data_IF_767881220479
#
_entry.id   IF_767881220479
#
_cell.length_a   1.000
_cell.length_b   1.000
_cell.length_c   1.000
_cell.angle_alpha   90.00
_cell.angle_beta   90.00
_cell.angle_gamma   90.00
#
_symmetry.space_group_name_H-M   'P 1'
#
loop_
_entity.id
_entity.type
_entity.pdbx_description
1 polymer ?
#
# COMPACT_ATOMS: atom_id res chain seq x y z
N UNK A 1 -0.16 -45.46 4.83
CA UNK A 1 0.29 -44.80 3.90
C UNK A 1 -0.68 -43.91 3.17
N UNK A 2 -0.62 -43.02 3.48
CA UNK A 2 -1.39 -41.58 2.91
C UNK A 2 -0.46 -40.66 1.53
N UNK A 3 -0.98 -41.23 0.62
CA UNK A 3 -0.83 -39.91 -0.84
C UNK A 3 -1.19 -38.24 -0.63
N UNK A 4 0.47 -37.61 -0.45
CA UNK A 4 0.54 -36.18 -0.56
C UNK A 4 -0.29 -36.32 -1.89
N UNK A 5 -1.50 -35.96 -2.55
CA UNK A 5 -1.80 -35.39 -3.69
C UNK A 5 -0.88 -33.92 -3.81
N UNK A 6 -0.89 -33.53 -5.35
CA UNK A 6 0.19 -32.07 -5.37
C UNK A 6 -1.03 -30.88 -4.50
N UNK A 7 0.34 -30.47 -4.15
CA UNK A 7 -0.08 -28.73 -3.20
C UNK A 7 -1.31 -28.51 -4.40
N UNK A 8 -2.50 -27.51 -3.92
CA UNK A 8 -3.34 -26.58 -4.54
C UNK A 8 -2.13 -25.40 -4.90
N UNK A 9 -1.37 -25.22 -6.57
CA UNK A 9 -1.15 -23.85 -6.54
C UNK A 9 -2.09 -22.65 -6.93
N UNK A 10 -1.80 -21.84 -5.68
CA UNK A 10 -2.74 -20.92 -5.12
C UNK A 10 -3.30 -19.42 -6.18
N UNK A 11 -2.35 -19.55 -6.95
CA UNK A 11 -2.41 -18.32 -8.07
C UNK A 11 -2.18 -19.36 -9.67
N UNK A 12 -2.72 -19.48 -9.88
CA UNK A 12 -2.38 -20.10 -11.25
C UNK A 12 -3.45 -19.18 -12.69
N UNK A 13 -3.71 -18.38 -12.12
CA UNK A 13 -4.39 -17.30 -13.01
C UNK A 13 -4.32 -15.42 -12.24
N UNK A 14 -3.27 -14.89 -11.87
CA UNK A 14 -2.98 -13.47 -11.77
C UNK A 14 -3.40 -12.73 -12.63
N UNK A 15 -3.39 -13.04 -13.89
CA UNK A 15 -4.43 -11.94 -15.07
C UNK A 15 -5.85 -11.76 -14.25
N UNK A 16 -6.77 -13.26 -14.20
CA UNK A 16 -7.92 -13.53 -13.84
C UNK A 16 -8.01 -12.57 -11.91
N UNK A 17 -7.12 -12.15 -11.57
CA UNK A 17 -7.02 -11.19 -10.82
C UNK A 17 -6.96 -9.34 -11.14
N UNK A 18 -6.75 -9.16 -11.96
CA UNK A 18 -7.26 -8.18 -12.47
C UNK A 18 -8.45 -7.94 -13.38
N UNK A 19 -9.81 -8.02 -12.99
CA UNK A 19 -10.87 -8.12 -13.88
C UNK A 19 -11.63 -6.69 -13.97
N UNK A 20 -12.00 -5.93 -14.94
CA UNK A 20 -12.50 -4.97 -15.14
C UNK A 20 -12.48 -3.96 -13.68
N UNK A 21 -11.50 -3.02 -14.09
CA UNK A 21 -10.71 -2.29 -13.19
C UNK A 21 -10.98 -2.53 -11.67
N UNK A 22 -11.30 -3.75 -11.41
CA UNK A 22 -11.61 -4.49 -9.88
C UNK A 22 -10.87 -5.36 -9.92
N UNK A 23 -9.35 -5.49 -8.51
CA UNK A 23 -8.19 -6.10 -8.52
C UNK A 23 -9.20 -7.34 -7.14
N UNK A 24 -9.37 -8.37 -7.88
CA UNK A 24 -9.67 -9.18 -7.05
C UNK A 24 -11.42 -9.42 -6.98
N UNK A 25 -11.73 -8.84 -7.75
CA UNK A 25 -13.15 -9.31 -7.79
C UNK A 25 -13.73 -10.68 -7.95
N UNK A 26 -14.36 -11.70 -7.90
CA UNK A 26 -15.21 -12.88 -7.85
C UNK A 26 -13.84 -13.94 -7.47
N UNK A 27 -12.31 -13.10 -7.51
CA UNK A 27 -11.51 -14.49 -7.05
C UNK A 27 -12.24 -14.51 -5.55
N UNK A 28 -11.71 -16.52 -5.09
CA UNK A 28 -11.52 -16.76 -3.89
C UNK A 28 -10.11 -16.32 -2.97
N UNK A 29 -10.66 -15.65 -2.08
CA UNK A 29 -9.57 -15.10 -1.01
C UNK A 29 -8.97 -15.98 -0.13
N UNK A 30 -9.91 -17.15 -0.20
CA UNK A 30 -10.16 -18.38 0.67
C UNK A 30 -8.27 -18.99 0.70
N UNK A 31 -7.93 -18.60 -0.97
CA UNK A 31 -6.02 -19.00 -1.02
C UNK A 31 -5.29 -18.76 0.17
N UNK A 32 -5.64 -17.23 0.95
CA UNK A 32 -4.87 -16.61 1.72
C UNK A 32 -5.00 -16.92 3.21
N UNK A 33 -6.30 -18.04 3.13
CA UNK A 33 -6.30 -18.43 4.60
C UNK A 33 -5.75 -19.52 5.23
N UNK A 34 -4.32 -19.93 4.13
CA UNK A 34 -3.33 -21.37 4.41
C UNK A 34 -2.19 -20.30 5.33
N UNK A 35 -2.19 -19.27 4.45
CA UNK A 35 -0.81 -18.16 4.78
C UNK A 35 -1.21 -17.44 6.02
N UNK A 36 0.60 -16.98 6.92
CA UNK A 36 0.55 -16.69 8.03
C UNK A 36 0.08 -15.05 7.47
N UNK A 37 -1.16 -14.28 8.40
CA UNK A 37 -1.52 -12.94 8.10
C UNK A 37 -1.85 -12.55 9.79
N UNK A 38 -1.55 -11.37 9.59
CA UNK A 38 -2.11 -10.53 11.14
C UNK A 38 -3.50 -9.30 10.22
N UNK A 39 -3.77 -9.07 11.22
CA UNK A 39 -4.51 -7.71 10.97
C UNK A 39 -4.65 -6.39 11.71
N UNK A 40 -5.24 -5.58 10.92
CA UNK A 40 -5.13 -4.14 11.74
C UNK A 40 -6.74 -3.65 11.21
N UNK A 41 -7.47 -3.12 12.20
CA UNK A 41 -8.30 -1.72 12.03
C UNK A 41 -8.15 -0.25 12.31
N UNK A 42 -7.70 0.00 11.63
CA UNK A 42 -7.03 1.54 11.73
C UNK A 42 -8.05 2.64 11.74
N UNK A 43 -8.69 3.38 12.52
CA UNK A 43 -9.41 4.39 12.88
C UNK A 43 -8.86 5.51 12.50
N UNK A 44 -9.07 6.44 11.56
CA UNK A 44 -8.40 7.58 11.10
C UNK A 44 -9.42 8.69 11.59
N UNK A 45 -8.91 9.71 11.65
CA UNK A 45 -9.70 10.58 11.99
C UNK A 45 -10.67 11.82 11.12
N UNK A 46 -10.35 11.42 10.20
CA UNK A 46 -10.96 12.37 8.50
C UNK A 46 -11.01 11.15 7.55
N UNK A 47 -10.56 9.56 7.65
CA UNK A 47 -10.76 8.51 6.31
C UNK A 47 -11.72 7.60 6.51
N UNK A 48 -12.25 7.88 7.72
CA UNK A 48 -12.97 6.77 8.29
C UNK A 48 -12.21 5.45 8.76
N UNK A 49 -12.82 3.80 8.71
CA UNK A 49 -11.86 3.17 9.08
C UNK A 49 -11.24 2.01 7.94
N UNK A 50 -9.85 1.87 8.03
CA UNK A 50 -9.05 1.17 7.14
C UNK A 50 -8.60 -0.13 8.16
N UNK A 51 -8.96 -1.30 7.33
CA UNK A 51 -9.07 -2.66 7.26
C UNK A 51 -7.31 -2.91 7.01
N UNK A 52 -6.56 -2.91 7.41
CA UNK A 52 -4.99 -3.99 6.72
C UNK A 52 -4.98 -5.20 7.02
N UNK A 53 -4.41 -5.74 6.24
CA UNK A 53 -4.44 -7.19 6.13
C UNK A 53 -2.94 -7.93 5.74
N UNK A 54 -2.00 -7.83 6.27
CA UNK A 54 -0.85 -8.25 6.19
C UNK A 54 -0.35 -9.48 5.65
N UNK A 55 -0.35 -10.25 4.56
CA UNK A 55 -0.31 -11.96 4.54
C UNK A 55 1.35 -12.11 4.01
N UNK A 56 1.84 -13.06 4.55
CA UNK A 56 2.92 -14.26 4.10
C UNK A 56 2.95 -15.02 2.57
N UNK A 57 3.51 -14.55 2.04
CA UNK A 57 3.24 -15.01 0.68
C UNK A 57 3.96 -16.75 0.57
N UNK A 58 4.68 -17.58 1.23
CA UNK A 58 5.54 -18.29 1.13
C UNK A 58 5.23 -19.23 2.47
N UNK A 59 5.61 -20.59 2.15
CA UNK A 59 5.97 -21.62 3.07
C UNK A 59 6.62 -21.06 4.30
N UNK A 60 8.06 -20.19 3.88
CA UNK A 60 8.54 -19.75 5.05
C UNK A 60 8.32 -18.26 5.10
N UNK A 61 7.16 -17.82 5.48
CA UNK A 61 7.21 -16.37 5.65
C UNK A 61 6.50 -15.98 7.22
N UNK A 62 6.54 -14.73 7.85
CA UNK A 62 6.31 -14.67 9.03
C UNK A 62 5.93 -12.62 9.05
N UNK A 63 4.71 -12.85 9.69
CA UNK A 63 4.27 -11.05 9.45
C UNK A 63 4.38 -11.02 11.20
N UNK A 64 4.83 -10.04 11.30
CA UNK A 64 5.46 -9.94 12.69
C UNK A 64 5.60 -8.18 13.44
N UNK A 65 4.18 -7.66 14.42
CA UNK A 65 3.97 -6.29 14.94
C UNK A 65 4.97 -6.40 15.77
N UNK A 66 5.17 -4.92 16.07
CA UNK A 66 6.03 -4.48 17.20
C UNK A 66 5.09 -4.52 18.43
N UNK A 67 6.11 -4.40 19.25
CA UNK A 67 5.37 -4.84 20.62
C UNK A 67 3.82 -4.12 20.79
N UNK A 68 3.91 -2.66 20.49
CA UNK A 68 2.37 -2.19 20.89
C UNK A 68 1.23 -2.55 20.38
N UNK A 69 1.29 -3.31 19.15
CA UNK A 69 0.79 -3.98 18.26
C UNK A 69 -0.35 -5.17 18.37
N UNK A 70 0.61 -6.00 19.30
CA UNK A 70 0.74 -7.78 19.64
C UNK A 70 -0.38 -7.81 20.50
N UNK A 71 -1.03 -6.85 21.26
CA UNK A 71 -1.74 -7.18 22.51
C UNK A 71 -3.07 -6.52 22.47
N UNK A 72 -3.59 -5.79 21.43
CA UNK A 72 -4.59 -5.14 21.29
C UNK A 72 -5.82 -6.08 21.76
N UNK A 73 -7.21 -5.78 22.42
CA UNK A 73 -7.80 -6.75 22.81
C UNK A 73 -9.22 -5.98 22.03
N UNK A 74 -9.12 -4.55 22.65
CA UNK A 74 -10.74 -4.15 22.96
C UNK A 74 -10.09 -2.28 22.51
N UNK A 75 -10.90 -1.47 21.96
CA UNK A 75 -10.64 -0.17 21.88
C UNK A 75 -9.97 0.80 22.84
N UNK A 76 -10.43 0.57 23.99
CA UNK A 76 -9.43 1.26 25.29
C UNK A 76 -7.73 1.00 25.61
N UNK A 77 -7.65 -0.37 24.28
CA UNK A 77 -6.07 -1.04 24.26
C UNK A 77 -5.77 -0.23 23.17
N UNK A 78 -6.32 0.84 22.02
CA UNK A 78 -5.84 0.95 21.24
C UNK A 78 -4.68 2.30 21.25
N UNK A 79 -3.52 1.81 20.30
CA UNK A 79 -2.87 2.59 20.04
C UNK A 79 -2.51 3.81 19.10
N UNK A 80 -2.59 4.72 19.53
CA UNK A 80 -2.18 5.91 18.37
C UNK A 80 -0.86 6.00 17.76
N UNK A 81 -1.27 5.83 15.95
CA UNK A 81 0.08 5.69 14.84
C UNK A 81 -0.68 6.91 13.99
N UNK A 82 1.25 7.42 14.09
CA UNK A 82 0.75 8.29 12.90
C UNK A 82 1.65 8.05 11.33
N UNK A 83 1.88 8.50 10.39
CA UNK A 83 1.49 8.54 8.88
C UNK A 83 3.40 8.41 8.99
N UNK A 84 3.81 7.04 8.65
CA UNK A 84 5.30 6.93 8.51
C UNK A 84 6.10 5.78 9.92
N UNK A 85 5.13 5.78 10.86
CA UNK A 85 5.55 4.67 12.10
C UNK A 85 5.37 3.73 11.54
N UNK A 86 6.26 2.65 12.18
CA UNK A 86 6.27 1.11 12.18
C UNK A 86 5.63 0.77 13.00
N UNK A 87 4.70 0.07 12.33
CA UNK A 87 3.53 -0.98 12.60
C UNK A 87 4.18 -2.31 12.80
N UNK A 88 5.31 -2.72 11.89
CA UNK A 88 5.85 -4.21 11.91
C UNK A 88 6.51 -4.54 10.65
N UNK A 89 7.26 -5.88 10.38
CA UNK A 89 7.86 -6.27 9.20
C UNK A 89 6.98 -7.58 9.03
N UNK A 90 7.61 -7.80 7.53
CA UNK A 90 7.83 -9.28 7.05
C UNK A 90 9.34 -9.60 7.56
N UNK A 91 9.41 -11.23 7.35
CA UNK A 91 10.78 -12.00 7.54
C UNK A 91 10.59 -13.11 6.63
N UNK A 92 11.42 -13.31 5.89
CA UNK A 92 11.41 -14.46 4.66
C UNK A 92 9.89 -14.40 3.50
N UNK A 93 10.64 -14.84 2.80
CA UNK A 93 9.45 -15.04 1.51
C UNK A 93 8.73 -14.05 1.02
N UNK A 94 7.77 -13.94 0.26
CA UNK A 94 6.65 -12.44 -0.26
C UNK A 94 5.93 -12.24 0.31
N UNK A 95 5.69 -11.28 0.13
CA UNK A 95 4.51 -10.17 1.05
C UNK A 95 3.45 -9.45 0.10
N UNK A 96 2.34 -10.03 0.85
CA UNK A 96 1.28 -8.79 0.61
C UNK A 96 0.65 -7.93 1.60
N UNK A 97 0.21 -6.68 0.97
CA UNK A 97 -0.95 -6.23 2.38
C UNK A 97 -2.39 -6.08 1.58
N UNK A 98 -3.14 -6.48 1.88
CA UNK A 98 -4.46 -6.29 1.97
C UNK A 98 -5.29 -5.10 2.26
N UNK A 99 -5.73 -3.95 1.71
CA UNK A 99 -6.07 -2.98 2.19
C UNK A 99 -7.24 -2.69 1.89
N UNK A 100 -8.54 -2.81 2.88
CA UNK A 100 -10.07 -2.71 3.34
C UNK A 100 -10.46 -1.26 3.51
N UNK A 101 -10.71 -0.60 2.54
CA UNK A 101 -11.66 1.01 2.79
C UNK A 101 -12.65 1.12 3.04
N UNK A 102 -13.35 1.21 4.83
CA UNK A 102 -14.52 1.65 4.38
C UNK A 102 -15.62 2.36 3.37
N UNK A 103 -17.18 1.84 3.25
CA UNK A 103 -17.60 1.90 2.38
C UNK A 103 -17.57 3.47 1.44
N UNK A 104 -17.46 3.88 0.32
CA UNK A 104 -17.48 5.18 -0.12
C UNK A 104 -16.34 6.03 0.25
N UNK A 105 -15.53 5.35 1.34
CA UNK A 105 -14.01 6.41 1.85
C UNK A 105 -13.09 6.47 0.74
N UNK A 106 -13.11 5.34 -0.32
CA UNK A 106 -11.64 5.37 -1.25
C UNK A 106 -12.65 5.28 -2.57
N UNK A 107 -12.47 6.50 -2.94
CA UNK A 107 -13.66 6.56 -4.39
C UNK A 107 -12.46 6.22 -5.69
N UNK A 108 -11.02 6.50 -5.58
CA UNK A 108 -10.18 6.36 -6.82
C UNK A 108 -8.79 6.81 -6.46
N UNK A 109 -7.84 5.70 -7.07
CA UNK A 109 -6.11 6.00 -6.78
C UNK A 109 -5.91 6.40 -7.80
N UNK A 110 -5.61 7.63 -7.67
CA UNK A 110 -4.52 8.19 -8.75
C UNK A 110 -3.01 8.51 -8.50
N UNK A 111 -2.07 7.18 -9.12
CA UNK A 111 -0.73 6.52 -8.67
C UNK A 111 -0.42 7.25 -10.49
N UNK A 112 0.78 8.22 -9.95
CA UNK A 112 1.57 8.63 -11.32
C UNK A 112 2.42 7.02 -11.65
N UNK A 113 1.95 6.70 -12.62
CA UNK A 113 2.23 5.44 -13.78
C UNK A 113 3.50 5.87 -14.30
N UNK A 114 4.75 5.49 -14.23
CA UNK A 114 5.67 6.21 -14.86
C UNK A 114 7.21 6.04 -14.23
N UNK A 115 8.65 5.68 -15.13
CA UNK A 115 9.29 6.55 -14.62
C UNK A 115 9.49 7.68 -15.10
N UNK A 116 10.03 9.04 -14.35
CA UNK A 116 9.93 10.24 -14.70
C UNK A 116 11.47 10.41 -14.74
N UNK A 117 11.91 9.51 -16.19
CA UNK A 117 13.30 9.67 -16.37
C UNK A 117 13.52 10.92 -17.25
N UNK A 118 13.82 12.20 -16.29
CA UNK A 118 14.36 13.42 -16.95
C UNK A 118 13.22 14.33 -17.42
N UNK A 119 13.62 15.63 -17.40
CA UNK A 119 13.04 16.40 -17.83
C UNK A 119 13.83 17.14 -19.17
N UNK A 120 12.99 16.66 -20.57
CA UNK A 120 14.08 17.03 -21.93
C UNK A 120 13.51 18.74 -21.68
N UNK A 121 14.55 20.13 -21.72
CA UNK A 121 14.24 21.09 -21.72
C UNK A 121 14.24 21.89 -22.92
N UNK A 122 14.01 22.29 -23.79
CA UNK A 122 14.05 22.47 -25.26
C UNK A 122 14.79 23.61 -25.26
N UNK A 123 15.38 23.83 -26.67
CA UNK A 123 16.98 25.02 -26.29
C UNK A 123 15.96 26.33 -26.33
N UNK A 124 14.92 27.04 -26.68
CA UNK A 124 14.20 27.98 -26.69
C UNK A 124 13.94 28.36 -25.10
N UNK A 125 14.55 27.99 -23.74
CA UNK A 125 15.01 29.84 -23.23
C UNK A 125 16.05 29.45 -21.98
N UNK A 126 16.72 30.01 -22.99
CA UNK A 126 17.70 31.39 -22.34
C UNK A 126 18.67 31.13 -20.61
N UNK A 127 19.85 30.43 -20.75
CA UNK A 127 20.33 31.35 -19.49
C UNK A 127 19.57 31.62 -18.00
N UNK A 128 19.20 30.82 -17.43
CA UNK A 128 18.53 31.19 -15.98
C UNK A 128 19.80 30.62 -15.27
N UNK A 129 20.34 32.09 -15.19
CA UNK A 129 21.15 32.05 -14.41
C UNK A 129 20.60 31.83 -12.90
N UNK A 130 21.09 30.76 -12.15
CA UNK A 130 20.96 30.41 -10.56
C UNK A 130 21.08 31.08 -9.78
N UNK A 131 20.17 32.14 -9.60
CA UNK A 131 20.84 32.73 -8.19
C UNK A 131 20.15 32.40 -6.87
N UNK A 132 20.90 32.15 -6.16
CA UNK A 132 20.20 31.23 -4.87
C UNK A 132 20.04 32.85 -3.99
N UNK A 133 18.49 32.53 -4.32
CA UNK A 133 17.77 33.63 -3.13
C UNK A 133 16.35 33.55 -3.15
N UNK A 134 15.75 33.40 -1.58
CA UNK A 134 14.66 32.85 -0.98
C UNK A 134 13.61 33.47 -1.83
N UNK A 135 13.40 34.20 -2.39
CA UNK A 135 11.72 35.16 -2.73
C UNK A 135 11.45 34.45 -3.98
N UNK A 136 12.49 33.65 -4.61
CA UNK A 136 11.56 33.32 -5.90
C UNK A 136 11.03 31.56 -5.43
N UNK A 137 10.78 31.52 -4.71
CA UNK A 137 9.96 30.10 -3.83
C UNK A 137 8.24 30.28 -4.46
N UNK A 138 8.46 31.90 -4.56
CA UNK A 138 6.91 32.12 -4.17
C UNK A 138 6.61 32.36 -5.33
N UNK A 139 6.88 32.75 -6.28
CA UNK A 139 6.81 33.24 -7.76
C UNK A 139 6.32 31.70 -8.34
N UNK A 140 7.47 30.69 -7.87
CA UNK A 140 6.87 29.67 -8.98
C UNK A 140 6.15 28.52 -8.32
N UNK A 141 5.75 28.97 -7.20
CA UNK A 141 4.59 28.16 -6.79
C UNK A 141 3.03 28.89 -7.53
N UNK A 142 2.77 30.44 -7.67
CA UNK A 142 2.02 30.79 -7.75
C UNK A 142 1.74 30.18 -9.47
N UNK A 143 2.95 30.42 -10.72
CA UNK A 143 2.92 29.71 -11.67
C UNK A 143 2.58 28.60 -11.86
N UNK A 144 2.67 27.58 -10.63
CA UNK A 144 2.57 26.25 -10.96
C UNK A 144 0.42 25.85 -10.47
N UNK A 145 0.34 26.89 -10.27
CA UNK A 145 -1.48 26.74 -9.58
C UNK A 145 -2.35 27.76 -10.65
N UNK A 146 -1.71 28.58 -11.29
CA UNK A 146 -2.99 28.76 -12.63
C UNK A 146 -3.09 27.92 -14.17
N UNK A 147 -2.78 26.56 -14.10
CA UNK A 147 -3.33 26.07 -15.24
C UNK A 147 -3.98 24.91 -14.69
#
# INVERSE_FOLDING_TARGET
MGRWGPTPNPINNFPGLLNDDNVGYGYSYSVFEHFRRGYLAIETANYGCVGMIPVGLNTIASVIFEEPFKNITDASSSVEVKKGDRIGCFKYGGSLNILLFEKDRFPSLNIMQGQQIGLLIGESESEVKLTRTRLNRFLNRIAYLAK
#
